data_IF_311966251654
#
_entry.id   IF_311966251654
#
_cell.length_a   1.000
_cell.length_b   1.000
_cell.length_c   1.000
_cell.angle_alpha   90.00
_cell.angle_beta   90.00
_cell.angle_gamma   90.00
#
_symmetry.space_group_name_H-M   'P 1'
#
loop_
_entity.id
_entity.type
_entity.pdbx_description
1 polymer ?
#
# COMPACT_ATOMS: atom_id res chain seq x y z
N UNK A 1 4.38 -36.60 33.08
CA UNK A 1 3.96 -35.27 32.41
C UNK A 1 4.73 -34.07 31.72
N UNK A 2 4.23 -34.52 30.62
CA UNK A 2 5.33 -34.21 29.75
C UNK A 2 4.99 -32.82 28.91
N UNK A 3 5.16 -31.37 29.45
CA UNK A 3 4.78 -30.21 28.42
C UNK A 3 4.67 -30.36 27.04
N UNK A 4 3.26 -30.61 26.31
CA UNK A 4 3.49 -29.82 25.12
C UNK A 4 3.69 -28.45 24.73
N UNK A 5 4.89 -28.42 24.21
CA UNK A 5 5.20 -27.21 24.09
C UNK A 5 3.89 -26.87 22.38
N UNK A 6 3.07 -25.82 22.95
CA UNK A 6 1.95 -25.28 21.96
C UNK A 6 3.03 -24.77 20.88
N UNK A 7 3.67 -25.06 19.77
CA UNK A 7 3.47 -24.06 18.31
C UNK A 7 2.97 -23.40 17.69
N UNK A 8 2.80 -22.47 18.13
CA UNK A 8 2.21 -21.23 17.41
C UNK A 8 2.59 -21.23 15.56
N UNK A 9 1.64 -21.89 15.25
CA UNK A 9 1.77 -21.86 13.61
C UNK A 9 1.19 -20.78 13.04
N UNK A 10 2.65 -19.39 12.65
CA UNK A 10 2.38 -19.07 12.06
C UNK A 10 1.79 -19.18 10.27
N UNK A 11 0.45 -18.96 10.09
CA UNK A 11 0.02 -19.07 8.73
C UNK A 11 0.14 -17.87 8.28
N UNK A 12 1.05 -17.52 7.75
CA UNK A 12 1.04 -16.12 7.00
C UNK A 12 0.30 -16.24 5.86
N UNK A 13 -0.90 -16.36 5.83
CA UNK A 13 -1.86 -16.61 5.21
C UNK A 13 -2.34 -15.00 4.09
N UNK A 14 -2.01 -14.77 3.54
CA UNK A 14 -2.38 -13.80 2.37
C UNK A 14 -3.28 -13.98 1.91
N UNK A 15 -4.73 -13.99 2.59
CA UNK A 15 -6.16 -14.39 2.53
C UNK A 15 -5.98 -12.69 1.97
N UNK A 16 -6.35 -12.59 0.60
CA UNK A 16 -6.61 -11.43 0.09
C UNK A 16 -8.01 -11.08 0.54
N UNK A 17 -7.74 -10.39 1.78
CA UNK A 17 -9.59 -10.07 2.22
C UNK A 17 -9.54 -8.95 0.89
N UNK A 18 -10.58 -9.23 0.32
CA UNK A 18 -11.03 -7.91 -0.86
C UNK A 18 -11.66 -6.55 -0.15
N UNK A 19 -10.60 -5.30 -0.03
CA UNK A 19 -10.85 -4.36 0.92
C UNK A 19 -10.57 -4.24 2.50
N UNK A 20 -8.58 -4.12 1.98
CA UNK A 20 -7.91 -3.58 3.35
C UNK A 20 -6.77 -2.93 2.81
N UNK A 21 -6.95 -1.62 2.41
CA UNK A 21 -5.42 -1.34 2.61
C UNK A 21 -4.17 -1.19 3.77
N UNK A 22 -3.08 -2.03 3.29
CA UNK A 22 -2.08 -2.31 4.74
C UNK A 22 -1.17 -2.11 4.40
N UNK A 23 -0.31 -1.74 5.45
CA UNK A 23 0.88 -1.18 5.85
C UNK A 23 1.73 -2.86 5.79
N UNK A 24 2.04 -3.54 5.08
CA UNK A 24 2.72 -4.66 4.69
C UNK A 24 3.98 -4.79 5.73
N UNK A 25 4.18 -6.55 6.24
CA UNK A 25 5.47 -6.96 7.24
C UNK A 25 6.28 -5.95 6.61
N UNK A 26 6.54 -6.23 5.63
CA UNK A 26 7.72 -5.79 4.53
C UNK A 26 7.89 -4.48 4.32
N UNK A 27 7.04 -3.44 4.51
CA UNK A 27 6.86 -2.03 4.43
C UNK A 27 7.82 -1.46 5.24
N UNK A 28 9.17 -0.97 5.09
CA UNK A 28 10.00 -0.08 6.12
C UNK A 28 10.33 1.43 6.39
N UNK A 29 9.33 1.51 6.84
CA UNK A 29 8.75 3.48 7.22
C UNK A 29 9.59 3.63 8.59
N UNK A 30 10.21 5.08 8.28
CA UNK A 30 10.44 5.79 9.14
C UNK A 30 9.74 5.72 10.57
N UNK A 31 10.07 5.80 11.52
CA UNK A 31 9.24 5.87 12.96
C UNK A 31 8.35 6.86 12.83
N UNK A 32 8.55 7.66 12.28
CA UNK A 32 7.94 9.20 12.04
C UNK A 32 6.59 8.92 11.36
N UNK A 33 6.51 8.42 10.42
CA UNK A 33 5.62 7.85 9.74
C UNK A 33 4.37 7.66 10.27
N UNK A 34 4.60 6.09 11.67
CA UNK A 34 3.45 6.28 12.10
C UNK A 34 2.86 6.90 13.32
N UNK A 35 1.61 6.68 13.44
CA UNK A 35 0.50 7.35 13.78
C UNK A 35 0.70 6.72 15.66
N UNK A 36 1.04 5.82 15.99
CA UNK A 36 0.77 4.99 17.23
C UNK A 36 2.17 5.06 17.90
N UNK A 37 2.44 5.45 18.82
CA UNK A 37 3.32 5.67 19.65
C UNK A 37 4.28 3.72 19.68
N UNK A 38 3.25 2.61 20.01
CA UNK A 38 3.79 1.81 19.95
C UNK A 38 4.41 1.09 18.73
N UNK A 39 3.52 1.71 17.69
CA UNK A 39 4.14 1.16 15.95
C UNK A 39 5.73 1.95 15.42
N UNK A 40 5.39 3.15 16.45
CA UNK A 40 7.01 3.87 16.26
C UNK A 40 8.44 3.09 17.04
N UNK A 41 7.90 2.72 18.31
CA UNK A 41 8.71 1.51 19.40
C UNK A 41 9.23 0.61 18.39
N UNK A 42 8.17 -0.08 17.63
CA UNK A 42 8.63 -1.58 17.10
C UNK A 42 9.31 -0.64 15.58
N UNK A 43 8.86 0.12 14.68
CA UNK A 43 9.72 0.58 14.14
C UNK A 43 11.15 0.86 13.70
N UNK A 44 11.69 1.25 14.93
CA UNK A 44 12.86 1.73 15.95
C UNK A 44 13.43 0.90 16.20
N UNK A 45 12.67 -0.27 16.89
CA UNK A 45 13.54 -1.24 17.74
C UNK A 45 13.59 -2.99 16.55
N UNK A 46 12.46 -2.88 15.52
CA UNK A 46 12.50 -3.82 14.82
C UNK A 46 12.04 -5.15 16.03
N UNK A 47 11.25 -5.18 17.25
CA UNK A 47 10.98 -5.99 17.77
C UNK A 47 9.17 -5.69 18.06
N UNK A 48 8.62 -6.59 17.71
CA UNK A 48 7.10 -6.25 17.71
C UNK A 48 6.82 -7.09 19.24
N UNK A 49 5.41 -6.59 19.58
CA UNK A 49 5.16 -6.78 20.97
C UNK A 49 3.28 -7.41 20.98
N UNK A 50 3.26 -8.34 22.17
CA UNK A 50 2.11 -9.42 22.17
C UNK A 50 0.72 -8.53 21.67
N UNK A 51 0.41 -9.56 20.38
CA UNK A 51 -0.91 -8.62 19.38
C UNK A 51 -0.64 -7.86 18.62
N UNK A 52 0.87 -7.81 18.49
CA UNK A 52 1.52 -6.43 17.58
C UNK A 52 2.67 -7.11 17.30
N UNK A 53 2.90 -8.14 16.00
CA UNK A 53 4.31 -8.39 16.03
C UNK A 53 5.08 -7.71 14.96
N UNK A 54 4.51 -6.42 14.48
CA UNK A 54 4.90 -5.73 12.95
C UNK A 54 4.19 -4.36 13.42
N UNK A 55 5.13 -3.30 12.93
CA UNK A 55 4.22 -1.91 12.83
C UNK A 55 2.63 -2.40 12.31
N UNK A 56 1.69 -1.22 12.47
CA UNK A 56 0.80 -1.39 11.76
C UNK A 56 -0.42 -2.87 12.20
N UNK A 57 0.53 -3.93 12.65
CA UNK A 57 -0.01 -5.14 12.69
C UNK A 57 -0.88 -5.53 14.06
N UNK A 58 -2.28 -5.73 13.84
CA UNK A 58 -2.99 -6.37 15.37
C UNK A 58 -3.42 -7.55 14.96
N UNK A 59 -3.80 -8.29 16.31
CA UNK A 59 -4.40 -9.50 16.46
C UNK A 59 -5.33 -9.34 16.18
N UNK A 60 -6.37 -9.97 15.42
CA UNK A 60 -7.94 -9.69 15.15
C UNK A 60 -8.18 -11.45 15.27
N UNK A 61 -10.03 -11.47 15.91
CA UNK A 61 -10.16 -12.71 16.51
C UNK A 61 -11.07 -13.34 15.30
N UNK A 62 -10.75 -14.22 14.88
CA UNK A 62 -11.93 -14.85 13.56
C UNK A 62 -12.66 -16.38 14.47
N UNK A 63 -13.48 -16.17 15.43
CA UNK A 63 -14.16 -16.74 16.07
C UNK A 63 -13.18 -17.33 17.22
N UNK A 64 -12.43 -19.03 17.11
CA UNK A 64 -11.33 -19.15 18.42
C UNK A 64 -10.22 -18.98 17.56
N UNK A 65 -10.16 -18.68 16.54
CA UNK A 65 -8.95 -18.39 16.08
C UNK A 65 -8.29 -16.51 15.93
N UNK A 66 -6.97 -16.90 16.53
CA UNK A 66 -6.83 -15.24 16.31
C UNK A 66 -5.72 -15.20 15.07
N UNK A 67 -5.40 -14.15 14.29
CA UNK A 67 -5.48 -13.91 13.23
C UNK A 67 -4.30 -12.52 13.33
N UNK A 68 -2.76 -12.27 12.65
CA UNK A 68 -2.61 -11.07 12.54
C UNK A 68 -2.85 -10.34 11.22
N UNK A 69 -3.34 -9.60 11.19
CA UNK A 69 -3.92 -8.60 10.13
C UNK A 69 -3.08 -7.12 10.18
N UNK A 70 -2.82 -6.47 9.04
CA UNK A 70 -2.35 -5.25 8.96
C UNK A 70 -3.28 -4.42 8.86
N UNK A 71 -3.28 -3.14 9.39
CA UNK A 71 -4.52 -2.17 9.89
C UNK A 71 -4.48 -1.15 8.51
N UNK A 72 -5.88 -0.26 8.24
CA UNK A 72 -5.80 0.66 7.35
C UNK A 72 -4.54 1.48 7.08
N UNK A 73 -3.77 2.04 5.81
CA UNK A 73 -2.88 2.70 5.47
C UNK A 73 -3.24 4.20 6.14
N UNK A 74 -4.23 5.05 5.68
CA UNK A 74 -4.73 5.91 6.38
C UNK A 74 -5.18 6.16 7.96
N UNK A 75 -4.71 4.64 8.59
CA UNK A 75 -5.44 4.71 10.20
C UNK A 75 -4.00 4.51 10.99
N UNK A 76 -2.67 3.94 10.19
CA UNK A 76 -1.66 3.99 10.73
C UNK A 76 -0.78 4.44 10.86
N UNK A 77 -0.15 5.35 9.18
CA UNK A 77 0.71 6.27 9.12
C UNK A 77 -0.16 7.61 8.22
N UNK A 78 0.79 8.65 8.82
CA UNK A 78 0.57 10.11 8.17
C UNK A 78 0.32 10.41 6.86
N UNK A 79 -0.45 10.81 6.47
CA UNK A 79 -1.45 11.01 5.25
C UNK A 79 -0.73 12.54 4.74
N UNK A 80 -0.34 12.91 3.85
CA UNK A 80 -0.25 14.44 3.16
C UNK A 80 -2.32 15.13 3.04
N UNK A 81 -2.30 16.09 3.46
CA UNK A 81 -3.80 16.55 3.02
C UNK A 81 -4.75 16.34 1.57
N UNK A 82 -5.57 16.00 1.81
CA UNK A 82 -6.36 15.55 0.47
C UNK A 82 -6.50 16.83 -0.44
N UNK A 83 -6.07 16.58 -1.53
CA UNK A 83 -6.27 17.24 -3.24
C UNK A 83 -6.39 17.13 -4.59
N UNK A 84 -6.78 17.47 -5.29
CA UNK A 84 -6.74 17.14 -6.54
C UNK A 84 -5.47 16.84 -7.40
N UNK A 85 -5.74 15.61 -7.60
CA UNK A 85 -4.61 14.63 -8.91
C UNK A 85 -5.19 14.99 -10.17
N UNK A 86 -4.10 15.20 -11.29
CA UNK A 86 -4.45 14.96 -12.28
C UNK A 86 -2.95 14.87 -12.90
N UNK A 87 -3.00 13.59 -13.85
CA UNK A 87 -1.34 12.94 -14.55
C UNK A 87 -1.59 12.05 -15.08
N UNK A 88 -1.08 11.22 -15.75
CA UNK A 88 -0.97 10.56 -16.45
C UNK A 88 -0.48 9.02 -15.45
N UNK A 89 -1.53 8.19 -15.49
CA UNK A 89 -1.73 6.42 -14.97
C UNK A 89 -0.76 5.62 -15.53
N UNK A 90 -0.18 4.78 -15.36
CA UNK A 90 0.18 3.17 -15.86
C UNK A 90 0.07 2.51 -14.94
N UNK A 91 -0.88 1.03 -15.68
CA UNK A 91 -1.39 0.09 -14.87
C UNK A 91 -0.44 -0.61 -14.65
N UNK A 92 0.69 -0.75 -13.40
CA UNK A 92 1.63 -1.97 -13.68
C UNK A 92 1.52 -2.70 -12.27
N UNK A 93 1.56 -3.70 -12.16
CA UNK A 93 1.27 -5.16 -11.80
C UNK A 93 1.84 -4.75 -9.91
N UNK A 94 3.08 -4.60 -10.21
CA UNK A 94 3.37 -4.62 -8.84
C UNK A 94 4.35 -3.49 -8.22
N UNK A 95 3.42 -2.00 -8.81
CA UNK A 95 4.31 -0.81 -8.75
C UNK A 95 3.74 0.51 -9.89
N UNK A 96 2.32 0.84 -9.59
CA UNK A 96 2.09 1.97 -10.45
C UNK A 96 2.78 2.99 -10.06
N UNK A 97 2.74 4.01 -11.74
CA UNK A 97 3.63 5.39 -11.98
C UNK A 97 2.41 6.39 -12.03
N UNK A 98 2.70 7.84 -11.81
CA UNK A 98 1.72 8.85 -11.87
C UNK A 98 3.09 9.68 -12.01
N UNK A 99 2.86 9.98 -13.69
CA UNK A 99 4.02 10.87 -14.01
C UNK A 99 3.03 11.83 -14.58
N UNK A 100 3.98 13.05 -14.47
CA UNK A 100 3.60 14.70 -15.31
C UNK A 100 3.48 13.99 -16.62
N UNK A 101 2.82 15.17 -17.49
CA UNK A 101 2.76 14.99 -19.13
C UNK A 101 4.33 15.48 -19.50
N UNK A 102 4.72 15.14 -21.04
CA UNK A 102 3.54 14.46 -22.24
C UNK A 102 4.21 12.19 -21.63
N UNK A 103 2.80 11.85 -22.45
CA UNK A 103 2.87 10.16 -21.96
C UNK A 103 4.05 9.43 -22.37
N UNK A 104 4.92 10.06 -23.54
CA UNK A 104 6.39 9.31 -23.68
C UNK A 104 7.13 9.44 -22.50
N UNK A 105 7.03 9.95 -21.77
CA UNK A 105 7.80 9.94 -20.36
C UNK A 105 7.17 9.03 -19.25
N UNK A 106 6.40 9.11 -19.20
CA UNK A 106 5.65 7.65 -18.96
C UNK A 106 5.38 6.13 -18.93
N UNK A 107 6.71 5.71 -19.15
CA UNK A 107 7.43 4.38 -19.19
C UNK A 107 7.86 3.37 -18.11
N UNK A 108 7.43 2.44 -18.30
CA UNK A 108 8.02 1.59 -16.64
C UNK A 108 9.69 1.92 -16.37
N UNK A 109 10.92 2.33 -17.07
CA UNK A 109 11.89 2.96 -16.73
C UNK A 109 12.28 4.54 -16.50
N UNK A 110 10.49 5.05 -16.52
CA UNK A 110 10.55 6.45 -15.94
C UNK A 110 11.26 7.10 -14.98
N UNK A 111 11.83 8.27 -14.79
CA UNK A 111 12.56 8.85 -13.47
C UNK A 111 11.28 9.01 -13.09
N UNK A 112 11.25 8.89 -10.94
CA UNK A 112 10.14 9.49 -10.35
C UNK A 112 10.32 8.49 -9.21
N UNK A 113 9.10 8.70 -8.33
CA UNK A 113 8.84 8.14 -7.32
C UNK A 113 7.54 6.84 -7.68
N UNK A 114 7.67 5.66 -7.16
CA UNK A 114 6.76 4.57 -7.75
C UNK A 114 5.76 5.06 -6.89
N UNK A 115 4.00 4.93 -7.45
CA UNK A 115 2.86 5.03 -6.65
C UNK A 115 2.33 3.67 -6.10
N UNK A 116 1.93 3.06 -4.86
CA UNK A 116 0.97 2.99 -5.09
C UNK A 116 -0.70 2.58 -4.86
N UNK A 117 -1.64 2.83 -5.64
CA UNK A 117 -2.91 3.21 -5.80
C UNK A 117 -3.09 1.96 -5.13
N UNK A 118 -3.95 2.44 -3.71
CA UNK A 118 -5.05 1.77 -3.22
C UNK A 118 -5.62 0.86 -3.71
N UNK A 119 -6.14 -0.16 -3.94
CA UNK A 119 -6.45 -1.00 -4.78
C UNK A 119 -8.16 -1.30 -5.58
N UNK A 120 -8.21 -0.79 -6.40
CA UNK A 120 -9.65 -0.50 -7.04
C UNK A 120 -10.03 0.67 -7.32
N UNK A 121 -9.11 2.18 -7.31
CA UNK A 121 -9.24 3.22 -7.56
C UNK A 121 -9.74 3.17 -9.26
N UNK A 122 -9.44 2.89 -9.79
CA UNK A 122 -9.18 2.74 -11.54
C UNK A 122 -9.45 1.06 -11.25
N UNK A 123 -9.77 0.44 -12.51
CA UNK A 123 -9.95 -0.60 -13.25
C UNK A 123 -9.33 -0.24 -14.63
N UNK A 124 -8.08 -1.05 -14.80
CA UNK A 124 -7.62 -0.99 -16.01
C UNK A 124 -6.42 -1.98 -17.13
N UNK A 125 -6.05 -2.04 -18.08
CA UNK A 125 -5.33 -3.07 -18.54
C UNK A 125 -4.02 -2.72 -18.28
N UNK A 126 -3.15 -3.74 -17.79
CA UNK A 126 -1.86 -3.61 -17.55
C UNK A 126 -1.25 -3.51 -18.78
N UNK A 127 -0.05 -2.15 -17.82
CA UNK A 127 0.84 -1.81 -19.27
C UNK A 127 0.05 -0.73 -19.70
N UNK A 128 -1.12 0.02 -19.82
CA UNK A 128 -1.89 0.84 -20.43
C UNK A 128 -2.01 2.19 -19.99
N UNK A 129 -1.48 3.27 -20.50
CA UNK A 129 -1.47 4.55 -19.90
C UNK A 129 -3.05 5.15 -20.26
N UNK A 130 -3.43 5.73 -18.45
CA UNK A 130 -4.71 6.53 -17.97
C UNK A 130 -4.25 8.19 -18.28
N UNK A 131 -4.83 8.94 -18.68
CA UNK A 131 -5.48 10.13 -18.18
C UNK A 131 -6.48 9.85 -17.16
N UNK A 132 -5.64 10.12 -15.99
CA UNK A 132 -6.41 10.42 -14.81
C UNK A 132 -6.90 11.73 -13.66
N UNK A 133 -7.81 11.92 -13.76
CA UNK A 133 -8.33 13.13 -12.36
C UNK A 133 -9.02 12.30 -11.08
N UNK A 134 -8.57 12.99 -9.90
CA UNK A 134 -9.06 12.56 -8.79
C UNK A 134 -8.85 13.23 -7.65
N UNK A 135 -9.70 13.35 -6.43
CA UNK A 135 -9.66 13.78 -5.10
C UNK A 135 -8.88 12.69 -4.41
N UNK A 136 -7.73 12.75 -3.58
CA UNK A 136 -7.23 11.87 -2.40
C UNK A 136 -5.82 12.08 -2.13
N UNK A 137 -5.66 11.35 -1.34
CA UNK A 137 -4.49 11.74 -0.20
C UNK A 137 -2.69 10.66 -0.46
N UNK A 138 -1.52 11.05 -0.44
CA UNK A 138 -0.53 9.98 -0.30
C UNK A 138 0.32 9.93 0.96
N UNK A 139 0.51 9.21 1.12
CA UNK A 139 1.21 9.04 2.19
C UNK A 139 2.43 10.22 2.40
N UNK A 140 2.41 10.65 3.85
CA UNK A 140 3.66 12.35 3.89
C UNK A 140 5.15 11.23 3.71
N UNK A 141 5.33 10.23 3.83
CA UNK A 141 6.42 9.84 4.13
C UNK A 141 6.92 8.82 2.89
N UNK A 142 8.06 9.00 2.09
CA UNK A 142 8.57 8.16 1.48
C UNK A 142 9.03 6.70 1.79
N UNK A 143 8.36 5.81 1.98
CA UNK A 143 9.05 4.62 1.97
C UNK A 143 8.58 3.25 1.53
N UNK A 144 8.46 2.08 1.60
CA UNK A 144 8.37 0.92 0.90
C UNK A 144 6.84 0.51 0.79
N UNK A 145 5.54 0.19 0.16
CA UNK A 145 4.47 0.55 0.18
C UNK A 145 3.94 -0.89 -0.89
N UNK A 146 2.96 -0.84 -0.47
CA UNK A 146 2.46 -1.90 -2.04
C UNK A 146 2.77 -3.31 -1.59
N UNK A 147 2.32 -4.36 -2.73
CA UNK A 147 2.76 -5.73 -3.05
C UNK A 147 4.39 -5.60 -3.07
N UNK A 148 4.73 -6.05 -1.93
CA UNK A 148 6.45 -6.30 -1.47
C UNK A 148 6.87 -5.02 -0.95
N UNK A 149 6.49 -4.13 -0.92
CA UNK A 149 7.36 -2.76 -0.35
C UNK A 149 7.77 -1.97 -1.64
N UNK A 150 7.30 -2.27 -3.40
CA UNK A 150 7.56 -2.05 -4.04
C UNK A 150 7.35 -0.42 -4.29
N UNK A 151 6.68 0.15 -3.77
CA UNK A 151 6.30 1.65 -4.47
C UNK A 151 6.86 2.85 -3.29
N UNK A 152 7.46 3.64 -3.55
CA UNK A 152 7.46 4.71 -2.69
C UNK A 152 6.39 5.41 -1.75
N UNK A 153 5.58 5.73 -2.04
CA UNK A 153 4.21 6.29 -1.45
C UNK A 153 2.99 5.19 -1.96
N UNK A 154 2.12 5.03 -0.73
CA UNK A 154 0.60 4.50 -1.06
C UNK A 154 -0.21 5.95 -1.46
N UNK A 155 -1.14 6.00 -2.22
CA UNK A 155 -1.96 6.65 -3.05
C UNK A 155 -3.32 6.41 -2.66
N UNK A 156 -4.08 6.97 -1.66
CA UNK A 156 -5.38 6.53 -1.21
C UNK A 156 -6.51 7.77 -2.13
N UNK A 157 -7.20 7.35 -3.07
CA UNK A 157 -8.29 8.01 -4.09
C UNK A 157 -9.13 7.88 -3.39
N UNK A 158 -9.59 8.73 -2.85
CA UNK A 158 -10.84 9.33 -2.13
C UNK A 158 -12.30 9.43 -2.51
N UNK A 159 -12.15 10.17 -4.28
CA UNK A 159 -13.26 10.23 -5.21
C UNK A 159 -12.55 10.17 -6.38
N UNK A 160 -12.72 9.34 -7.61
CA UNK A 160 -12.53 9.27 -8.79
C UNK A 160 -13.07 10.62 -9.39
N UNK A 161 -12.21 10.91 -10.71
CA UNK A 161 -13.43 12.29 -11.06
C UNK A 161 -12.98 11.69 -12.49
N UNK A 162 -12.26 11.14 -13.51
CA UNK A 162 -12.16 10.96 -14.85
C UNK A 162 -10.98 10.30 -14.53
N UNK A 163 -11.16 9.12 -15.82
CA UNK A 163 -9.85 8.38 -16.47
C UNK A 163 -10.51 8.02 -17.82
N UNK A 164 -9.03 8.23 -18.51
CA UNK A 164 -9.33 7.98 -19.69
C UNK A 164 -8.12 7.48 -20.66
N UNK A 165 -8.50 6.42 -20.98
CA UNK A 165 -7.15 5.60 -22.34
C UNK A 165 -6.46 6.78 -23.09
N UNK A 166 -5.18 7.03 -22.80
CA UNK A 166 -4.12 7.96 -23.73
C UNK A 166 -3.64 7.59 -25.13
N UNK A 167 -3.01 6.40 -25.05
CA UNK A 167 -2.91 5.40 -26.49
C UNK A 167 -3.42 4.09 -26.39
N UNK A 168 -3.92 3.12 -27.32
CA UNK A 168 -4.45 1.51 -26.77
C UNK A 168 -3.32 1.27 -27.12
N UNK A 169 -2.76 0.10 -26.36
CA UNK A 169 -1.57 -0.89 -26.53
C UNK A 169 -1.81 -1.44 -27.89
N UNK A 170 -0.98 -1.28 -28.90
CA UNK A 170 -0.61 -2.02 -30.04
C UNK A 170 -1.10 -3.61 -29.66
N UNK A 171 -2.32 -4.60 -29.49
CA UNK A 171 -2.72 -5.40 -29.69
C UNK A 171 -1.21 -6.29 -29.95
N UNK A 172 -1.05 -7.55 -29.09
CA UNK A 172 -0.18 -8.81 -29.13
C UNK A 172 0.21 -8.78 -30.69
#
# INVERSE_FOLDING_TARGET
MGKIASFVLVVVCGLIVPGGFHVGPLDRLPPEAYLDPVDQEIARTGVGKPGRPFPCAREVKFGDTAVVESGPTDRCVRMEQSRLWRGLWRNEFEGQRFCPKPVADCSDAAPGERIWFTQGAFMGEEGAVYEVTFVGRRTQYRGTYGHLGMSDHEVIVDRPLSIRLVEAPPSP
#
